data_IF_566136973196
#
_entry.id   IF_566136973196
#
_cell.length_a   1.000
_cell.length_b   1.000
_cell.length_c   1.000
_cell.angle_alpha   90.00
_cell.angle_beta   90.00
_cell.angle_gamma   90.00
#
_symmetry.space_group_name_H-M   'P 1'
#
loop_
_entity.id
_entity.type
_entity.pdbx_description
1 polymer ?
#
# COMPACT_ATOMS: atom_id res chain seq x y z
N UNK A 1 -9.67 -43.79 -14.28
CA UNK A 1 -8.41 -42.81 -14.69
C UNK A 1 -9.06 -41.58 -15.06
N UNK A 2 -10.84 -41.55 -14.28
CA UNK A 2 -10.87 -40.33 -14.88
C UNK A 2 -11.61 -38.89 -13.73
N UNK A 3 -11.43 -38.85 -13.11
CA UNK A 3 -11.89 -37.89 -11.45
C UNK A 3 -10.98 -36.66 -11.94
N UNK A 4 -9.33 -37.22 -11.76
CA UNK A 4 -8.05 -36.27 -11.45
C UNK A 4 -8.27 -35.66 -12.08
N UNK A 5 -9.10 -34.93 -13.72
CA UNK A 5 -8.88 -34.04 -14.76
C UNK A 5 -10.00 -33.30 -14.60
N UNK A 6 -10.99 -33.48 -13.88
CA UNK A 6 -12.51 -32.95 -14.20
C UNK A 6 -12.10 -31.77 -12.45
N UNK A 7 -11.48 -32.31 -11.52
CA UNK A 7 -11.10 -31.74 -10.09
C UNK A 7 -10.08 -30.30 -10.61
N UNK A 8 -9.03 -31.06 -11.83
CA UNK A 8 -8.06 -29.68 -11.93
C UNK A 8 -8.86 -28.65 -12.64
N UNK A 9 -9.58 -28.84 -14.02
CA UNK A 9 -10.34 -28.07 -14.64
C UNK A 9 -11.15 -27.27 -13.75
N UNK A 10 -11.83 -27.64 -13.04
CA UNK A 10 -12.55 -26.93 -11.82
C UNK A 10 -12.12 -25.93 -10.75
N UNK A 11 -11.01 -26.66 -10.68
CA UNK A 11 -10.00 -25.60 -9.62
C UNK A 11 -9.18 -24.40 -10.54
N UNK A 12 -9.32 -24.53 -12.17
CA UNK A 12 -8.40 -23.47 -12.91
C UNK A 12 -9.81 -22.24 -13.25
N UNK A 13 -11.21 -22.64 -13.47
CA UNK A 13 -12.08 -22.36 -13.80
C UNK A 13 -12.44 -21.67 -12.29
N UNK A 14 -12.20 -21.88 -11.41
CA UNK A 14 -12.67 -21.23 -9.81
C UNK A 14 -11.59 -20.26 -9.81
N UNK A 15 -10.19 -20.35 -10.23
CA UNK A 15 -9.35 -19.33 -10.14
C UNK A 15 -9.39 -18.25 -11.51
N UNK A 16 -9.45 -18.48 -12.71
CA UNK A 16 -10.04 -17.41 -13.68
C UNK A 16 -11.47 -17.11 -13.40
N UNK A 17 -12.49 -16.94 -12.30
CA UNK A 17 -13.36 -16.24 -12.38
C UNK A 17 -13.37 -15.52 -10.88
N UNK A 18 -12.27 -15.85 -10.09
CA UNK A 18 -11.82 -15.10 -8.82
C UNK A 18 -10.71 -13.89 -9.13
N UNK A 19 -9.31 -14.07 -10.28
CA UNK A 19 -8.73 -13.61 -11.00
C UNK A 19 -9.95 -11.80 -11.44
N UNK A 20 -11.03 -12.43 -12.24
CA UNK A 20 -12.06 -11.76 -12.90
C UNK A 20 -12.35 -10.32 -11.32
N UNK A 21 -12.64 -11.45 -10.11
CA UNK A 21 -13.40 -10.52 -9.49
C UNK A 21 -12.83 -9.19 -8.88
N UNK A 22 -11.50 -8.77 -8.66
CA UNK A 22 -10.93 -8.10 -8.00
C UNK A 22 -10.73 -6.71 -9.22
N UNK A 23 -10.36 -7.46 -10.26
CA UNK A 23 -11.10 -6.00 -11.65
C UNK A 23 -12.54 -5.90 -11.60
N UNK A 24 -13.79 -6.47 -10.90
CA UNK A 24 -15.02 -6.10 -11.26
C UNK A 24 -15.16 -5.83 -9.70
N UNK A 25 -14.76 -5.68 -8.47
CA UNK A 25 -14.87 -5.34 -7.64
C UNK A 25 -14.82 -3.81 -7.22
N UNK A 26 -13.51 -3.70 -7.72
CA UNK A 26 -12.96 -2.58 -7.91
C UNK A 26 -13.81 -1.46 -9.00
N UNK A 27 -14.27 -2.49 -10.15
CA UNK A 27 -15.29 -1.63 -10.94
C UNK A 27 -16.48 -1.44 -10.06
N UNK A 28 -17.50 -2.10 -9.53
CA UNK A 28 -18.04 -2.37 -8.46
C UNK A 28 -18.24 -0.87 -7.37
N UNK A 29 -17.43 -1.30 -6.83
CA UNK A 29 -16.73 0.11 -6.07
C UNK A 29 -16.84 1.59 -5.95
N UNK A 30 -16.52 1.50 -7.39
CA UNK A 30 -16.39 2.96 -7.82
C UNK A 30 -17.24 2.98 -8.98
N UNK A 31 -18.08 2.36 -9.72
CA UNK A 31 -18.86 2.30 -10.41
C UNK A 31 -19.40 3.25 -10.88
N UNK A 32 -19.38 4.11 -9.82
CA UNK A 32 -20.24 5.48 -9.98
C UNK A 32 -19.63 6.70 -10.53
N UNK A 33 -19.61 5.93 -12.14
CA UNK A 33 -19.54 7.49 -12.91
C UNK A 33 -20.60 7.86 -13.51
N UNK A 34 -20.95 9.17 -12.64
CA UNK A 34 -21.43 10.35 -12.96
C UNK A 34 -22.09 10.91 -11.50
N UNK A 35 -21.02 12.05 -11.00
CA UNK A 35 -21.61 12.78 -10.01
C UNK A 35 -20.76 14.11 -10.44
N UNK A 36 -20.94 14.73 -11.87
CA UNK A 36 -21.58 16.02 -11.94
C UNK A 36 -22.73 15.80 -12.87
N UNK A 37 -23.83 15.56 -12.39
CA UNK A 37 -25.12 15.90 -12.24
C UNK A 37 -25.39 17.09 -11.12
N UNK A 38 -24.69 18.38 -11.20
CA UNK A 38 -26.00 19.94 -10.60
C UNK A 38 -26.86 19.28 -11.75
N UNK A 39 -27.80 18.86 -10.46
CA UNK A 39 -29.38 18.92 -11.19
C UNK A 39 -30.29 18.80 -9.83
N UNK A 40 -30.74 20.40 -9.71
CA UNK A 40 -31.66 20.35 -8.85
C UNK A 40 -32.70 20.23 -9.37
N UNK A 41 -33.70 19.21 -9.51
CA UNK A 41 -34.53 18.58 -10.36
C UNK A 41 -35.18 17.17 -9.76
N UNK A 42 -36.06 17.84 -8.86
CA UNK A 42 -37.21 16.75 -8.47
C UNK A 42 -37.69 15.51 -8.69
N UNK A 43 -37.58 14.79 -7.44
CA UNK A 43 -38.73 14.15 -7.53
C UNK A 43 -38.36 12.49 -7.59
N UNK A 44 -37.94 11.21 -6.95
CA UNK A 44 -37.95 9.93 -7.39
C UNK A 44 -36.46 9.19 -6.72
N UNK A 45 -36.89 8.41 -5.23
CA UNK A 45 -36.19 7.74 -4.18
C UNK A 45 -34.96 8.55 -3.81
N UNK A 46 -34.88 9.28 -2.96
CA UNK A 46 -33.30 9.65 -2.41
C UNK A 46 -32.43 8.27 -2.26
N UNK A 47 -31.39 8.81 -3.26
CA UNK A 47 -30.55 8.20 -3.44
C UNK A 47 -29.35 8.65 -2.62
N UNK A 48 -28.48 7.87 -1.83
CA UNK A 48 -27.92 8.41 -0.77
C UNK A 48 -26.58 8.64 -1.67
N UNK A 49 -26.15 9.78 -1.67
CA UNK A 49 -24.93 9.82 -2.26
C UNK A 49 -23.97 8.89 -1.09
N UNK A 50 -23.41 7.94 -1.60
CA UNK A 50 -22.10 7.13 -0.67
C UNK A 50 -20.91 7.44 -1.26
N UNK A 51 -21.00 7.39 -2.70
CA UNK A 51 -19.21 7.79 -3.55
C UNK A 51 -19.24 8.83 -4.36
N UNK A 52 -18.20 9.36 -4.18
CA UNK A 52 -17.58 10.57 -5.00
C UNK A 52 -16.29 10.31 -5.94
N UNK A 53 -16.48 10.80 -7.10
CA UNK A 53 -15.05 10.31 -8.00
C UNK A 53 -15.01 11.82 -8.21
N UNK A 54 -13.72 12.55 -8.27
CA UNK A 54 -12.61 13.45 -8.81
C UNK A 54 -11.44 13.20 -9.44
N UNK A 55 -11.75 11.77 -9.97
CA UNK A 55 -10.56 11.56 -11.19
C UNK A 55 -10.57 12.17 -12.31
N UNK A 56 -9.00 12.50 -12.40
CA UNK A 56 -8.70 13.27 -13.50
C UNK A 56 -9.06 14.61 -13.68
N UNK A 57 -8.77 15.18 -12.03
CA UNK A 57 -9.49 16.48 -12.23
C UNK A 57 -8.04 17.33 -11.82
N UNK A 58 -6.76 16.82 -12.47
CA UNK A 58 -5.33 17.33 -11.31
C UNK A 58 -5.25 18.32 -10.57
N UNK A 59 -5.99 17.46 -9.23
CA UNK A 59 -5.80 17.77 -8.09
C UNK A 59 -4.54 17.45 -7.23
N UNK A 60 -4.14 18.94 -6.75
CA UNK A 60 -2.87 18.62 -5.58
C UNK A 60 -3.32 18.76 -4.07
N UNK A 61 -4.77 19.12 -4.26
CA UNK A 61 -5.11 19.35 -2.64
C UNK A 61 -6.88 18.56 -2.87
N UNK A 62 -7.04 18.45 -1.96
CA UNK A 62 -8.58 18.47 -2.07
C UNK A 62 -9.80 19.67 -1.61
N UNK A 63 -9.68 20.42 -2.71
CA UNK A 63 -10.94 21.34 -2.92
C UNK A 63 -11.77 21.03 -1.42
N UNK A 64 -11.76 22.39 -0.22
CA UNK A 64 -12.86 22.32 0.98
C UNK A 64 -14.07 22.19 0.86
N UNK A 65 -14.50 23.01 0.31
CA UNK A 65 -16.02 22.63 -0.26
C UNK A 65 -16.26 21.60 -0.85
N UNK A 66 -15.61 20.08 -1.34
CA UNK A 66 -15.91 18.82 -1.13
C UNK A 66 -16.11 18.04 0.02
N UNK A 67 -14.86 18.77 0.87
CA UNK A 67 -14.51 18.44 2.51
C UNK A 67 -16.14 18.46 3.01
N UNK A 68 -16.19 19.82 3.03
CA UNK A 68 -17.94 20.41 4.06
C UNK A 68 -18.99 19.52 3.04
N UNK A 69 -19.01 19.33 1.63
CA UNK A 69 -20.34 18.76 1.31
C UNK A 69 -20.01 17.37 1.80
N UNK A 70 -19.29 16.77 1.84
CA UNK A 70 -18.96 15.38 0.84
C UNK A 70 -18.61 14.43 2.58
N UNK A 71 -17.53 15.00 3.48
CA UNK A 71 -16.13 14.11 4.51
C UNK A 71 -17.44 13.62 5.19
N UNK A 72 -18.30 13.80 5.62
CA UNK A 72 -19.36 13.23 6.78
C UNK A 72 -20.28 12.20 5.90
N UNK A 73 -20.66 12.30 4.69
CA UNK A 73 -21.27 11.56 3.87
C UNK A 73 -21.13 10.30 3.43
N UNK A 74 -19.68 10.38 2.78
CA UNK A 74 -19.57 9.29 1.60
C UNK A 74 -18.54 8.06 1.93
N UNK A 75 -18.67 7.14 1.70
CA UNK A 75 -17.82 6.14 2.06
C UNK A 75 -17.03 5.43 0.82
N UNK A 76 -16.90 5.84 -0.33
CA UNK A 76 -16.12 5.41 -1.66
C UNK A 76 -15.91 6.96 -2.05
N UNK A 77 -14.13 7.14 -2.13
CA UNK A 77 -13.92 8.26 -2.99
C UNK A 77 -12.82 7.60 -3.91
N UNK A 78 -12.96 7.96 -5.42
CA UNK A 78 -12.00 7.98 -5.91
C UNK A 78 -11.34 9.35 -6.44
N UNK A 79 -10.21 9.51 -6.35
CA UNK A 79 -9.28 10.55 -6.41
C UNK A 79 -8.52 10.14 -7.28
N UNK A 80 -8.16 9.08 -8.43
CA UNK A 80 -6.99 8.55 -9.27
C UNK A 80 -6.67 9.27 -10.06
N UNK A 81 -6.12 9.19 -10.96
CA UNK A 81 -5.01 10.06 -11.88
C UNK A 81 -5.09 11.96 -11.40
N UNK A 82 -4.50 11.87 -10.68
CA UNK A 82 -4.23 13.09 -9.82
C UNK A 82 -2.79 13.54 -9.73
N UNK A 83 -2.25 14.36 -9.03
CA UNK A 83 -0.88 14.94 -8.64
C UNK A 83 -1.10 15.13 -6.79
N UNK A 84 -1.73 14.04 -5.86
CA UNK A 84 -2.06 13.95 -4.52
C UNK A 84 -0.21 13.18 -4.37
N UNK A 85 0.37 13.42 -3.40
CA UNK A 85 2.11 13.35 -3.05
C UNK A 85 1.96 13.39 -1.29
N UNK A 86 2.54 13.61 -0.87
CA UNK A 86 2.90 12.97 0.73
C UNK A 86 2.04 13.70 1.96
N UNK A 87 1.73 14.83 1.35
CA UNK A 87 0.45 15.14 2.36
C UNK A 87 -0.85 14.52 1.43
N UNK A 88 -1.60 13.44 2.78
CA UNK A 88 -3.11 13.33 2.74
C UNK A 88 -3.80 13.16 4.39
N UNK A 89 -3.31 14.24 4.81
CA UNK A 89 -3.89 14.84 5.69
C UNK A 89 -5.17 14.92 5.87
N UNK A 90 -6.14 15.30 4.91
CA UNK A 90 -6.92 15.92 4.53
C UNK A 90 -8.24 14.97 4.81
N UNK A 91 -7.30 13.58 4.28
CA UNK A 91 -8.42 12.33 4.46
C UNK A 91 -8.98 12.11 5.99
N UNK A 92 -8.65 12.59 6.93
CA UNK A 92 -8.75 12.72 8.66
C UNK A 92 -10.25 13.19 8.49
N UNK A 93 -10.97 14.22 7.39
CA UNK A 93 -12.39 14.53 7.42
C UNK A 93 -13.28 13.70 6.61
N UNK A 94 -12.67 12.48 6.41
CA UNK A 94 -13.42 11.72 5.96
C UNK A 94 -14.22 10.90 6.26
N UNK A 95 -14.66 10.78 7.62
CA UNK A 95 -15.24 9.75 9.01
C UNK A 95 -15.72 8.44 8.67
N UNK A 96 -16.54 8.39 7.83
CA UNK A 96 -16.89 7.29 7.23
C UNK A 96 -16.41 6.33 6.04
N UNK A 97 -15.03 7.03 5.31
CA UNK A 97 -14.49 6.30 4.20
C UNK A 97 -14.28 4.83 4.68
N UNK A 98 -14.52 3.87 3.49
CA UNK A 98 -14.19 2.54 3.12
C UNK A 98 -13.38 1.90 2.07
N UNK A 99 -13.74 3.24 1.33
CA UNK A 99 -12.62 2.49 -0.06
C UNK A 99 -12.16 3.98 -0.53
N UNK A 100 -11.12 3.60 -0.73
CA UNK A 100 -9.85 4.78 -1.22
C UNK A 100 -9.32 4.40 -3.00
N UNK A 101 -9.43 5.19 -3.68
CA UNK A 101 -8.77 5.07 -4.98
C UNK A 101 -8.10 6.43 -5.24
N UNK A 102 -6.23 5.63 -5.35
CA UNK A 102 -5.25 6.61 -5.37
C UNK A 102 -4.30 6.34 -6.31
N UNK A 103 -4.97 5.40 -7.36
CA UNK A 103 -4.15 4.91 -8.64
C UNK A 103 -3.86 6.11 -9.08
N UNK A 104 -2.38 5.92 -9.92
CA UNK A 104 -2.08 6.68 -10.76
C UNK A 104 -1.79 8.59 -10.06
N UNK A 105 -1.28 8.56 -9.01
CA UNK A 105 -0.84 9.81 -8.46
C UNK A 105 0.74 9.69 -8.42
N UNK A 106 1.14 11.06 -7.10
CA UNK A 106 2.37 10.77 -6.64
C UNK A 106 2.55 10.03 -5.00
N UNK A 107 2.31 9.39 -4.98
CA UNK A 107 2.59 8.92 -3.80
C UNK A 107 3.86 8.38 -3.67
N UNK A 108 4.42 8.12 -3.04
CA UNK A 108 5.82 7.94 -2.42
C UNK A 108 6.50 7.26 -1.08
N UNK A 109 7.56 6.11 -0.55
CA UNK A 109 7.34 5.38 0.26
C UNK A 109 7.75 6.39 1.53
N UNK A 110 7.55 7.46 1.39
CA UNK A 110 7.71 8.79 2.81
C UNK A 110 6.39 9.60 2.53
N UNK A 111 5.20 8.67 2.55
CA UNK A 111 3.79 9.39 2.55
C UNK A 111 3.56 8.74 3.39
N UNK A 112 2.86 9.75 4.30
CA UNK A 112 2.03 9.20 5.44
C UNK A 112 0.45 9.67 5.40
N UNK A 113 -0.41 8.83 5.43
CA UNK A 113 -1.89 8.53 5.81
C UNK A 113 -1.96 9.14 6.95
N UNK A 114 -3.28 9.66 7.30
CA UNK A 114 -4.24 9.49 8.70
C UNK A 114 -4.62 8.54 9.24
N UNK A 115 -4.70 8.57 10.79
CA UNK A 115 -5.73 7.35 11.02
C UNK A 115 -6.98 7.18 10.69
N UNK A 116 -6.80 6.65 9.68
CA UNK A 116 -8.45 6.14 9.29
C UNK A 116 -8.76 4.20 9.22
N UNK A 117 -9.11 4.47 10.99
CA UNK A 117 -10.13 2.75 11.21
C UNK A 117 -11.16 2.03 10.30
N UNK A 118 -11.74 3.13 9.64
CA UNK A 118 -12.98 2.38 9.32
C UNK A 118 -12.50 2.22 7.71
N UNK A 119 -11.62 2.67 6.82
CA UNK A 119 -11.10 2.04 5.70
C UNK A 119 -10.49 0.79 5.77
N UNK A 120 -11.29 -0.38 4.19
CA UNK A 120 -10.83 -1.16 4.60
C UNK A 120 -10.37 -1.67 2.90
N UNK A 121 -10.68 -1.09 2.07
CA UNK A 121 -10.16 -0.82 0.69
C UNK A 121 -9.22 0.43 0.48
N UNK A 122 -7.97 -0.16 -0.23
CA UNK A 122 -6.96 1.06 -0.73
C UNK A 122 -6.35 0.46 -2.08
N UNK A 123 -6.56 1.51 -3.36
CA UNK A 123 -5.62 1.35 -4.22
C UNK A 123 -4.45 2.12 -4.29
N UNK A 124 -3.57 1.99 -4.73
CA UNK A 124 -2.23 2.73 -5.28
C UNK A 124 -1.37 2.71 -6.25
N UNK A 125 -2.18 1.74 -7.44
CA UNK A 125 -1.58 1.42 -8.42
C UNK A 125 -0.97 2.36 -9.45
N UNK A 126 0.28 2.45 -9.90
CA UNK A 126 1.34 3.29 -10.43
C UNK A 126 1.26 4.77 -10.11
N UNK A 127 2.01 4.51 -8.27
CA UNK A 127 2.49 5.54 -8.07
C UNK A 127 3.86 5.27 -8.28
N UNK A 128 4.78 6.25 -7.16
CA UNK A 128 6.61 5.86 -7.33
C UNK A 128 6.90 5.58 -5.40
N UNK A 129 5.85 4.89 -5.61
CA UNK A 129 6.84 3.68 -3.66
C UNK A 129 7.61 2.59 -4.64
N UNK A 130 9.01 2.99 -4.26
CA UNK A 130 9.94 2.39 -4.38
C UNK A 130 10.69 1.26 -3.26
N UNK A 131 10.37 1.50 -2.39
CA UNK A 131 10.74 1.17 -0.85
C UNK A 131 9.66 0.92 -0.07
N UNK A 132 9.42 -0.55 0.39
CA UNK A 132 8.24 -1.19 0.89
C UNK A 132 8.22 -1.00 2.56
N UNK A 133 9.77 -0.55 2.70
CA UNK A 133 10.18 0.14 4.62
C UNK A 133 10.27 1.02 4.40
N UNK A 134 10.00 2.59 4.88
CA UNK A 134 9.12 2.57 6.06
C UNK A 134 7.73 2.31 5.43
N UNK A 135 7.20 2.70 4.43
CA UNK A 135 5.54 2.51 3.79
C UNK A 135 4.51 2.10 4.25
N UNK A 136 5.25 0.38 4.29
CA UNK A 136 4.29 -0.82 4.83
C UNK A 136 3.64 -0.62 6.41
N UNK A 137 4.90 -0.05 6.87
CA UNK A 137 4.91 -0.22 8.40
C UNK A 137 4.07 1.04 9.38
N UNK A 138 4.32 2.12 7.76
CA UNK A 138 3.14 3.50 8.29
C UNK A 138 1.89 3.05 8.12
N UNK A 139 1.94 2.28 6.79
CA UNK A 139 0.33 1.90 6.41
C UNK A 139 -0.26 1.27 7.33
N UNK A 140 0.32 -0.02 8.21
CA UNK A 140 -0.26 -0.75 8.68
C UNK A 140 -0.57 0.13 9.92
N UNK A 141 -0.09 1.09 10.95
CA UNK A 141 -0.05 2.09 11.71
C UNK A 141 -1.55 3.01 11.43
N UNK A 142 -1.56 3.75 10.41
CA UNK A 142 -2.78 4.35 9.92
C UNK A 142 -3.73 3.77 9.47
N UNK A 143 -3.92 2.38 8.54
CA UNK A 143 -4.85 1.83 8.61
C UNK A 143 -4.87 -0.17 9.16
N UNK A 144 -5.24 0.36 10.06
CA UNK A 144 -5.32 -1.39 10.93
C UNK A 144 -6.41 -2.16 10.54
N UNK A 145 -7.51 -1.84 9.58
CA UNK A 145 -8.54 -2.88 9.20
C UNK A 145 -8.41 -2.90 7.27
N UNK A 146 -7.69 -2.44 6.90
CA UNK A 146 -7.12 -3.17 5.43
C UNK A 146 -7.68 -4.10 5.13
N UNK A 147 -8.75 -4.82 4.13
CA UNK A 147 -8.89 -6.07 3.63
C UNK A 147 -8.24 -6.52 2.22
N UNK A 148 -7.86 -5.13 1.71
CA UNK A 148 -8.23 -5.17 0.21
C UNK A 148 -7.15 -3.86 -0.38
N UNK A 149 -5.57 -4.37 -0.44
CA UNK A 149 -4.52 -3.44 -0.94
C UNK A 149 -4.27 -3.86 -2.12
N UNK A 150 -4.19 -3.03 -2.71
CA UNK A 150 -3.38 -3.05 -4.61
C UNK A 150 -2.21 -1.54 -4.64
N UNK A 151 -1.52 -2.56 -4.98
CA UNK A 151 0.27 -1.60 -5.29
C UNK A 151 0.91 -1.61 -6.49
N UNK A 152 0.01 -2.72 -7.43
CA UNK A 152 0.50 -3.17 -8.61
C UNK A 152 1.17 -1.40 -9.72
N UNK A 153 2.23 -2.25 -10.30
CA UNK A 153 3.36 -1.18 -10.96
C UNK A 153 4.12 0.06 -10.44
N UNK A 154 3.78 -0.51 -9.02
CA UNK A 154 4.76 0.01 -8.04
C UNK A 154 6.14 -0.20 -7.97
N UNK A 155 7.70 0.53 -8.39
CA UNK A 155 8.96 -0.75 -7.83
C UNK A 155 8.59 -1.33 -6.91
N UNK A 156 8.46 -0.70 -5.71
CA UNK A 156 8.64 -1.83 -4.38
C UNK A 156 7.52 -2.55 -4.56
N UNK A 157 6.56 -3.26 -5.86
CA UNK A 157 5.61 -3.98 -5.73
C UNK A 157 5.63 -4.63 -7.53
N UNK A 158 6.88 -5.68 -6.98
CA UNK A 158 7.76 -6.83 -8.59
C UNK A 158 6.32 -7.79 -8.95
N UNK A 159 6.40 -7.64 -9.97
CA UNK A 159 5.01 -8.51 -10.84
C UNK A 159 6.08 -8.68 -12.10
N UNK A 160 5.57 -9.98 -12.63
CA UNK A 160 5.63 -10.89 -14.17
C UNK A 160 5.45 -9.32 -14.95
N UNK A 161 4.79 -8.47 -14.69
CA UNK A 161 4.22 -7.51 -15.98
C UNK A 161 5.64 -6.52 -15.98
N UNK A 162 6.17 -5.98 -15.05
CA UNK A 162 7.25 -5.27 -14.64
C UNK A 162 8.62 -5.49 -15.06
N UNK A 163 8.50 -6.74 -14.99
CA UNK A 163 10.32 -7.70 -15.08
C UNK A 163 10.80 -8.15 -13.72
N UNK A 164 9.69 -8.47 -12.86
CA UNK A 164 9.94 -9.37 -11.52
C UNK A 164 10.09 -10.61 -11.88
N UNK A 165 10.97 -11.39 -11.31
CA UNK A 165 11.05 -12.50 -10.62
C UNK A 165 10.28 -13.51 -9.85
N UNK A 166 9.18 -14.49 -10.04
CA UNK A 166 8.44 -14.99 -9.31
C UNK A 166 8.93 -14.91 -7.70
N UNK A 167 10.23 -15.09 -7.50
CA UNK A 167 10.85 -14.99 -6.08
C UNK A 167 10.75 -13.62 -5.37
N UNK A 168 11.15 -12.49 -6.05
CA UNK A 168 10.70 -11.02 -5.89
C UNK A 168 9.39 -10.76 -5.23
N UNK A 169 8.25 -11.15 -6.37
CA UNK A 169 6.89 -11.33 -5.94
C UNK A 169 6.69 -12.23 -5.01
N UNK A 170 7.32 -13.17 -4.54
CA UNK A 170 6.56 -14.18 -3.70
C UNK A 170 7.39 -13.60 -2.10
N UNK A 171 8.53 -12.85 -2.36
CA UNK A 171 9.13 -12.12 -1.08
C UNK A 171 8.42 -10.84 -0.65
N UNK A 172 8.16 -10.19 -2.03
CA UNK A 172 7.50 -8.99 -1.44
C UNK A 172 5.94 -9.57 -1.12
N UNK A 173 5.01 -9.93 -1.33
CA UNK A 173 3.87 -10.66 -1.10
C UNK A 173 3.83 -11.12 0.48
N UNK A 174 5.12 -11.87 0.65
CA UNK A 174 5.05 -12.47 2.27
C UNK A 174 5.28 -11.32 3.06
N UNK A 175 6.08 -10.55 2.65
CA UNK A 175 6.40 -9.50 3.73
C UNK A 175 5.38 -8.43 3.91
N UNK A 176 4.44 -8.16 2.78
CA UNK A 176 3.29 -7.35 2.62
C UNK A 176 2.25 -7.78 3.74
N UNK A 177 1.97 -9.62 4.22
CA UNK A 177 1.61 -10.18 4.40
C UNK A 177 1.42 -10.57 6.33
N UNK A 178 2.77 -10.11 6.73
CA UNK A 178 3.52 -10.14 7.90
C UNK A 178 3.24 -9.16 8.58
N UNK A 179 2.52 -7.83 7.61
CA UNK A 179 2.12 -6.85 8.59
C UNK A 179 0.74 -6.43 8.85
N UNK A 180 -0.13 -7.04 7.71
CA UNK A 180 -1.62 -7.23 7.54
C UNK A 180 -2.08 -9.00 8.03
N UNK A 181 -2.39 -9.07 8.82
CA UNK A 181 -2.77 -10.80 9.51
C UNK A 181 -3.98 -10.67 8.82
N UNK A 182 -5.05 -9.64 8.93
CA UNK A 182 -6.53 -9.80 8.27
C UNK A 182 -6.74 -9.42 6.98
N UNK A 183 -5.57 -9.54 5.40
CA UNK A 183 -5.51 -8.93 4.38
C UNK A 183 -6.48 -10.03 3.78
N UNK A 184 -7.37 -9.62 3.24
CA UNK A 184 -8.22 -10.57 2.04
C UNK A 184 -7.67 -10.83 0.94
N UNK A 185 -7.46 -9.31 0.19
CA UNK A 185 -6.54 -9.72 -1.25
C UNK A 185 -5.47 -8.73 -1.18
N UNK A 186 -3.96 -9.06 -1.60
CA UNK A 186 -2.93 -8.16 -2.32
C UNK A 186 -2.85 -8.52 -3.59
N UNK A 187 -3.16 -7.03 -4.32
CA UNK A 187 -3.02 -6.92 -5.62
C UNK A 187 -4.15 -8.08 -6.37
N UNK A 188 -3.89 -8.42 -7.34
CA UNK A 188 -4.98 -9.38 -8.12
C UNK A 188 -5.42 -10.58 -7.80
N UNK A 189 -4.72 -11.37 -6.72
CA UNK A 189 -4.72 -12.46 -6.15
C UNK A 189 -5.63 -12.38 -3.96
N UNK A 190 -6.24 -13.34 -3.71
CA UNK A 190 -7.03 -13.64 -2.10
C UNK A 190 -5.42 -14.36 -1.78
N UNK A 191 -5.72 -13.88 -0.35
CA UNK A 191 -4.75 -14.05 0.01
C UNK A 191 -5.10 -15.21 0.77
N UNK A 192 -4.28 -16.24 1.37
CA UNK A 192 -4.40 -17.38 1.48
C UNK A 192 -3.83 -17.94 3.21
N UNK A 193 -4.68 -19.00 4.15
CA UNK A 193 -4.13 -19.02 5.39
C UNK A 193 -2.56 -19.40 5.69
N UNK A 194 -2.35 -20.29 4.18
CA UNK A 194 -0.76 -20.91 4.42
C UNK A 194 0.17 -19.77 3.81
N UNK A 195 -0.50 -18.57 2.98
CA UNK A 195 0.27 -17.61 3.00
C UNK A 195 0.77 -16.64 3.96
N UNK A 196 -0.16 -16.51 5.32
CA UNK A 196 -0.49 -16.22 6.21
C UNK A 196 0.70 -16.73 7.03
N UNK A 197 0.74 -18.20 7.20
CA UNK A 197 1.38 -18.71 8.35
C UNK A 197 2.89 -18.78 7.74
N UNK A 198 3.04 -18.36 6.34
CA UNK A 198 4.84 -18.56 6.21
C UNK A 198 4.97 -17.36 6.20
N UNK A 199 4.29 -16.09 5.87
CA UNK A 199 4.57 -14.99 6.64
C UNK A 199 5.05 -14.34 8.32
N UNK A 200 3.99 -15.15 8.79
CA UNK A 200 4.57 -14.65 10.50
C UNK A 200 5.50 -15.89 10.18
N UNK A 201 5.80 -17.17 10.22
CA UNK A 201 7.28 -18.08 9.89
C UNK A 201 8.47 -17.37 9.63
N UNK A 202 8.51 -16.75 8.34
CA UNK A 202 9.33 -16.06 7.99
C UNK A 202 9.93 -14.90 8.56
N UNK A 203 8.79 -13.95 8.64
CA UNK A 203 9.10 -12.47 9.26
C UNK A 203 8.22 -12.17 10.32
N UNK A 204 9.29 -13.55 11.77
CA UNK A 204 8.58 -13.47 12.72
C UNK A 204 9.11 -11.88 13.13
N UNK A 205 8.37 -11.20 14.14
CA UNK A 205 8.39 -9.93 14.43
C UNK A 205 9.01 -10.46 16.23
N UNK A 206 10.65 -9.86 16.24
CA UNK A 206 11.08 -9.89 17.60
C UNK A 206 9.96 -8.29 17.63
N UNK A 207 9.73 -7.82 18.86
CA UNK A 207 9.29 -6.57 19.42
C UNK A 207 10.43 -5.84 18.62
N UNK A 208 9.49 -4.92 17.63
CA UNK A 208 9.65 -4.36 16.68
C UNK A 208 10.35 -2.67 17.57
N UNK A 209 10.40 -2.75 18.72
CA UNK A 209 10.68 -1.37 19.33
C UNK A 209 12.01 -1.17 19.44
N UNK A 210 13.26 -1.77 19.09
CA UNK A 210 14.36 -1.30 19.79
C UNK A 210 14.94 -2.00 18.31
N UNK A 211 16.09 -1.13 17.88
CA UNK A 211 17.16 -1.27 16.93
C UNK A 211 17.46 -2.19 15.90
N UNK A 212 17.73 -1.68 14.97
CA UNK A 212 17.83 -2.88 12.94
C UNK A 212 18.53 -3.47 13.45
N UNK A 213 17.98 -5.01 13.22
CA UNK A 213 18.75 -5.86 13.03
C UNK A 213 17.52 -6.72 11.62
N UNK A 214 17.50 -6.30 10.55
CA UNK A 214 16.56 -7.16 9.31
C UNK A 214 17.65 -8.46 9.44
N UNK A 215 16.88 -9.84 9.51
CA UNK A 215 17.30 -10.78 8.69
C UNK A 215 18.19 -11.06 7.55
N UNK A 216 19.16 -11.49 7.08
CA UNK A 216 20.13 -11.50 6.09
C UNK A 216 19.00 -12.02 4.88
N UNK A 217 18.63 -12.31 4.38
CA UNK A 217 17.73 -12.80 3.41
C UNK A 217 17.35 -11.24 3.05
N UNK A 218 16.49 -10.19 4.13
CA UNK A 218 16.34 -9.18 3.81
C UNK A 218 17.19 -7.91 2.98
N UNK A 219 18.50 -7.81 4.01
CA UNK A 219 19.83 -7.19 3.65
C UNK A 219 19.56 -7.23 1.85
N UNK A 220 19.54 -8.24 1.29
CA UNK A 220 19.86 -8.79 -0.09
C UNK A 220 19.00 -7.23 -0.89
N UNK A 221 17.86 -7.37 -0.01
CA UNK A 221 16.93 -6.47 -0.58
C UNK A 221 17.02 -4.73 -0.29
N UNK A 222 18.19 -4.76 0.33
CA UNK A 222 18.42 -3.60 0.16
C UNK A 222 19.43 -3.01 -0.41
N UNK A 223 20.58 -4.45 -0.90
CA UNK A 223 21.61 -4.39 -1.84
C UNK A 223 21.75 -4.14 -3.27
N UNK A 224 19.97 -4.14 -4.14
CA UNK A 224 19.50 -3.11 -4.96
C UNK A 224 19.83 -1.89 -4.54
N UNK A 225 19.97 -0.81 -3.48
CA UNK A 225 19.73 0.49 -2.61
C UNK A 225 21.31 0.98 -3.13
N UNK A 226 20.96 2.19 -4.48
CA UNK A 226 22.11 2.77 -4.88
C UNK A 226 23.51 3.11 -3.94
N UNK A 227 24.74 2.69 -4.02
CA UNK A 227 26.04 3.21 -4.24
C UNK A 227 26.21 4.49 -4.14
N UNK A 228 26.91 5.28 -3.60
CA UNK A 228 27.46 6.60 -3.49
C UNK A 228 27.17 7.95 -2.19
N UNK A 229 27.75 7.59 -1.35
CA UNK A 229 27.78 8.72 -0.60
C UNK A 229 28.85 8.35 0.61
N UNK A 230 30.04 8.68 0.47
CA UNK A 230 31.27 9.85 1.25
C UNK A 230 31.35 10.76 1.11
N UNK A 231 31.97 11.72 1.88
CA UNK A 231 32.72 11.61 2.91
C UNK A 231 31.96 12.67 4.15
N UNK A 232 32.79 12.11 5.13
CA UNK A 232 33.41 13.40 6.23
C UNK A 232 34.28 12.54 7.26
N UNK A 233 35.32 13.28 7.23
CA UNK A 233 36.17 12.90 8.66
C UNK A 233 36.06 14.09 9.43
N UNK A 234 36.35 13.36 10.67
CA UNK A 234 36.47 14.33 12.30
C UNK A 234 36.89 13.17 13.38
N UNK A 235 38.18 13.01 13.38
CA UNK A 235 38.66 13.63 14.70
C UNK A 235 38.15 13.77 16.01
N UNK A 236 38.81 12.49 16.66
CA UNK A 236 39.35 13.18 18.33
C UNK A 236 39.17 12.05 19.39
N UNK A 237 40.21 11.75 19.99
CA UNK A 237 39.78 11.58 21.50
C UNK A 237 40.61 9.61 21.99
N UNK A 238 41.84 10.30 22.01
CA UNK A 238 42.37 9.43 23.38
C UNK A 238 42.28 7.79 23.37
N UNK A 239 43.65 6.97 23.20
CA UNK A 239 44.82 7.58 24.67
C UNK A 239 45.47 6.27 24.96
N UNK A 240 46.96 6.79 24.78
CA UNK A 240 48.02 5.91 25.64
C UNK A 240 49.06 6.39 26.37
N UNK A 241 49.28 6.15 27.07
CA UNK A 241 50.22 6.89 27.88
C UNK A 241 51.25 5.92 28.14
N UNK A 242 52.42 6.18 28.48
CA UNK A 242 53.86 5.56 29.12
C UNK A 242 55.21 5.32 28.29
N UNK A 243 56.70 6.57 28.88
CA UNK A 243 57.30 6.17 29.01
C UNK A 243 58.31 7.25 28.35
N UNK A 244 58.95 8.15 29.13
CA UNK A 244 60.39 8.44 29.41
C UNK A 244 61.19 8.21 28.35
N UNK A 245 62.09 9.42 27.86
CA UNK A 245 63.37 9.40 27.80
C UNK A 245 63.79 10.62 27.08
N UNK A 246 64.73 11.88 27.94
CA UNK A 246 65.72 12.86 27.23
C UNK A 246 66.49 11.93 26.34
N UNK A 247 67.04 13.07 25.45
CA UNK A 247 68.38 13.23 25.14
C UNK A 247 68.14 14.76 24.22
N UNK A 248 69.22 15.47 24.46
CA UNK A 248 69.47 16.47 23.37
C UNK A 248 69.84 16.26 22.34
#
# INVERSE_FOLDING_TARGET
MSGASNEVKHTLKAKEEEEYAMTCLGTYVFMDKHCRQLSISDGSSGKQIDSLSLAYEDLFTMPYSVIQDYGFIIKHLDISHNVFSRNLQFLSEFDNLRSLNLDHNKIDETTVFPFMPNLELLWLNHNLIKNLYPFIKNLYKSIPNLKYLCLMGNEAAPSYLNGGSFFEYLQYRLFVLSWFPHLMHLDDRIVTDEQLLEAKRLFKRPLFENVIELPECIKDLHNKINIFSKPSILSDGQKISRGTNLII
#
